data_IF_898593347318
#
_entry.id   IF_898593347318
#
_cell.length_a   1.000
_cell.length_b   1.000
_cell.length_c   1.000
_cell.angle_alpha   90.00
_cell.angle_beta   90.00
_cell.angle_gamma   90.00
#
_symmetry.space_group_name_H-M   'P 1'
#
loop_
_entity.id
_entity.type
_entity.pdbx_description
1 polymer ?
#
# COMPACT_ATOMS: atom_id res chain seq x y z
N UNK A 1 10.85 -38.80 -20.14
CA UNK A 1 12.05 -39.65 -19.65
C UNK A 1 11.83 -38.63 -18.22
N UNK A 2 11.64 -39.25 -17.28
CA UNK A 2 12.14 -39.17 -15.34
C UNK A 2 11.55 -37.75 -15.22
N UNK A 3 10.05 -38.57 -14.80
CA UNK A 3 9.32 -37.66 -13.75
C UNK A 3 10.18 -37.71 -12.21
N UNK A 4 9.80 -36.48 -11.18
CA UNK A 4 9.94 -36.45 -9.82
C UNK A 4 8.95 -36.33 -9.21
N UNK A 5 7.66 -36.60 -8.94
CA UNK A 5 6.75 -36.61 -7.52
C UNK A 5 7.47 -36.57 -6.82
N UNK A 6 6.84 -36.12 -5.17
CA UNK A 6 6.90 -36.13 -3.90
C UNK A 6 7.15 -34.87 -2.95
N UNK A 7 6.22 -34.03 -2.18
CA UNK A 7 5.42 -35.56 -0.78
C UNK A 7 4.60 -34.07 -0.31
N UNK A 8 3.32 -34.39 -0.33
CA UNK A 8 2.38 -33.76 0.78
C UNK A 8 2.10 -34.74 2.09
N UNK A 9 2.37 -33.92 3.08
CA UNK A 9 1.91 -34.98 4.06
C UNK A 9 1.02 -33.73 5.06
N UNK A 10 -0.26 -34.07 5.32
CA UNK A 10 -0.96 -34.17 6.18
C UNK A 10 -0.50 -33.95 7.59
N UNK A 11 -0.74 -33.59 8.40
CA UNK A 11 -1.24 -33.58 10.28
C UNK A 11 -2.24 -33.12 10.20
N UNK A 12 -3.07 -34.76 10.48
CA UNK A 12 -4.34 -35.19 10.96
C UNK A 12 -4.16 -35.44 12.64
N UNK A 13 -5.09 -35.11 13.58
CA UNK A 13 -5.51 -35.20 14.66
C UNK A 13 -5.88 -36.88 15.15
N UNK A 14 -4.73 -37.04 16.48
CA UNK A 14 -5.21 -38.22 17.14
C UNK A 14 -5.54 -37.94 18.49
N UNK A 15 -6.68 -38.24 18.79
CA UNK A 15 -7.20 -38.69 20.07
C UNK A 15 -6.98 -39.71 20.56
N UNK A 16 -6.25 -39.76 21.63
CA UNK A 16 -6.04 -41.16 22.66
C UNK A 16 -7.30 -41.23 23.94
N UNK A 17 -7.76 -41.89 23.80
CA UNK A 17 -8.36 -43.02 24.49
C UNK A 17 -7.80 -44.00 25.45
N UNK A 18 -7.90 -44.41 26.91
CA UNK A 18 -7.72 -44.91 27.52
C UNK A 18 -7.23 -46.37 27.26
N UNK A 19 -5.90 -46.69 28.02
CA UNK A 19 -6.37 -48.48 28.39
C UNK A 19 -5.87 -48.16 30.37
N UNK A 20 -6.92 -49.45 30.50
CA UNK A 20 -6.46 -50.16 31.90
C UNK A 20 -5.41 -51.07 31.74
N UNK A 21 -5.31 -51.53 33.57
CA UNK A 21 -4.95 -53.10 33.06
C UNK A 21 -5.74 -53.59 34.84
N UNK A 22 -6.59 -54.77 34.52
CA UNK A 22 -7.06 -55.63 35.60
C UNK A 22 -5.95 -56.43 36.35
N UNK A 23 -6.12 -56.55 37.47
CA UNK A 23 -5.59 -57.55 38.19
C UNK A 23 -6.24 -57.65 39.81
N UNK A 24 -7.19 -59.03 39.49
CA UNK A 24 -7.57 -59.61 40.52
C UNK A 24 -7.19 -61.01 41.37
N UNK A 25 -7.15 -60.81 42.54
CA UNK A 25 -7.14 -61.81 43.68
C UNK A 25 -7.46 -61.62 45.16
N UNK A 26 -9.28 -61.54 45.26
CA UNK A 26 -9.37 -62.97 46.56
C UNK A 26 -8.92 -62.92 47.94
N UNK A 27 -9.32 -62.90 48.74
CA UNK A 27 -10.86 -62.72 49.38
C UNK A 27 -10.62 -62.21 50.61
N UNK A 28 -11.68 -63.02 51.40
CA UNK A 28 -12.24 -62.02 52.57
C UNK A 28 -11.85 -62.18 54.22
N UNK A 29 -11.78 -61.26 55.07
CA UNK A 29 -11.58 -61.25 56.28
C UNK A 29 -12.52 -59.98 56.66
N UNK A 30 -13.71 -60.71 57.43
CA UNK A 30 -14.86 -59.70 57.97
C UNK A 30 -14.44 -59.23 58.86
N UNK A 31 -14.43 -58.36 59.37
CA UNK A 31 -14.23 -57.46 61.01
C UNK A 31 -15.45 -56.70 60.80
N UNK A 32 -16.58 -56.89 61.38
CA UNK A 32 -17.13 -55.85 62.17
C UNK A 32 -16.80 -54.33 63.13
N UNK A 33 -16.91 -53.13 62.60
CA UNK A 33 -16.85 -52.58 63.12
C UNK A 33 -17.68 -51.07 62.72
N UNK A 34 -18.85 -51.32 63.86
CA UNK A 34 -19.55 -49.57 64.30
C UNK A 34 -20.10 -48.60 63.02
N UNK A 35 -21.21 -48.39 62.98
CA UNK A 35 -21.50 -47.07 62.06
C UNK A 35 -21.65 -46.51 63.64
N UNK A 36 -21.27 -45.26 63.76
CA UNK A 36 -21.24 -44.11 64.45
C UNK A 36 -19.77 -43.42 64.24
N UNK A 37 -18.98 -42.58 63.22
CA UNK A 37 -18.32 -41.83 63.17
C UNK A 37 -19.49 -40.57 62.41
N UNK A 38 -19.82 -39.84 63.26
CA UNK A 38 -19.97 -38.13 62.40
C UNK A 38 -18.42 -37.96 62.09
N UNK A 39 -18.51 -38.06 60.80
CA UNK A 39 -17.45 -36.98 60.55
C UNK A 39 -17.43 -35.55 60.43
N UNK A 40 -17.04 -34.92 61.53
CA UNK A 40 -16.60 -34.04 61.99
C UNK A 40 -16.02 -33.21 60.81
N UNK A 41 -16.89 -32.79 59.74
CA UNK A 41 -16.09 -31.98 59.20
C UNK A 41 -15.41 -30.95 59.81
N UNK A 42 -13.74 -30.66 59.19
CA UNK A 42 -12.70 -29.70 60.24
C UNK A 42 -13.27 -28.51 59.72
N UNK A 43 -13.72 -27.88 60.47
CA UNK A 43 -14.24 -26.03 60.16
C UNK A 43 -12.82 -25.86 59.94
N UNK A 44 -12.38 -25.14 58.31
CA UNK A 44 -10.80 -24.49 58.18
C UNK A 44 -10.81 -24.00 59.36
N UNK A 45 -9.04 -24.10 59.72
CA UNK A 45 -8.58 -23.59 60.23
C UNK A 45 -8.37 -21.69 60.06
N UNK A 46 -8.67 -20.90 60.84
CA UNK A 46 -8.11 -19.63 60.12
C UNK A 46 -6.94 -19.24 59.36
N UNK A 47 -5.75 -20.34 59.55
CA UNK A 47 -4.39 -20.41 58.61
C UNK A 47 -4.86 -20.67 57.20
N UNK A 48 -5.67 -22.05 57.02
CA UNK A 48 -5.81 -22.29 55.84
C UNK A 48 -6.92 -21.32 54.94
N UNK A 49 -8.06 -20.36 55.80
CA UNK A 49 -8.37 -19.75 55.24
C UNK A 49 -7.79 -18.20 54.77
N UNK A 50 -6.73 -17.74 55.17
CA UNK A 50 -5.82 -17.03 55.09
C UNK A 50 -4.99 -17.62 53.12
N UNK A 51 -4.72 -18.93 53.52
CA UNK A 51 -4.04 -19.41 52.84
C UNK A 51 -4.53 -19.55 51.48
N UNK A 52 -5.74 -19.91 51.27
CA UNK A 52 -6.80 -20.06 50.45
C UNK A 52 -7.42 -18.62 49.91
N UNK A 53 -7.11 -17.77 50.34
CA UNK A 53 -7.46 -16.22 50.29
C UNK A 53 -6.28 -15.75 49.10
N UNK A 54 -4.57 -15.78 49.72
CA UNK A 54 -3.42 -15.36 49.22
C UNK A 54 -3.79 -16.08 47.55
N UNK A 55 -3.74 -17.41 47.60
CA UNK A 55 -4.03 -18.29 46.33
C UNK A 55 -4.83 -17.38 45.38
N UNK A 56 -6.02 -17.15 45.91
CA UNK A 56 -7.37 -16.95 44.86
C UNK A 56 -6.60 -15.55 44.96
N UNK A 57 -5.88 -14.56 45.30
CA UNK A 57 -4.95 -13.12 44.72
C UNK A 57 -4.38 -13.52 44.02
N UNK A 58 -3.40 -14.05 44.50
CA UNK A 58 -2.32 -14.48 42.82
C UNK A 58 -3.00 -14.50 41.66
N UNK A 59 -4.20 -16.05 42.17
CA UNK A 59 -4.85 -16.57 40.63
C UNK A 59 -5.60 -15.29 39.84
N UNK A 60 -6.07 -14.23 40.61
CA UNK A 60 -6.93 -13.09 40.40
C UNK A 60 -6.17 -12.41 39.51
N UNK A 61 -4.65 -11.99 39.65
CA UNK A 61 -3.95 -11.69 39.41
C UNK A 61 -2.95 -12.08 38.19
N UNK A 62 -2.88 -13.48 38.05
CA UNK A 62 -2.07 -14.12 36.88
C UNK A 62 -3.33 -13.72 35.93
N UNK A 63 -4.68 -14.50 36.17
CA UNK A 63 -6.07 -13.98 35.26
C UNK A 63 -5.75 -12.49 34.39
N UNK A 64 -5.65 -11.55 35.63
CA UNK A 64 -5.79 -10.56 35.13
C UNK A 64 -4.84 -10.06 34.01
N UNK A 65 -3.64 -10.24 34.02
CA UNK A 65 -2.06 -10.25 33.26
C UNK A 65 -2.52 -10.81 31.98
N UNK A 66 -2.68 -12.46 32.39
CA UNK A 66 -2.95 -13.10 30.65
C UNK A 66 -3.87 -12.27 30.07
N UNK A 67 -5.07 -12.45 30.73
CA UNK A 67 -6.19 -11.12 29.90
C UNK A 67 -6.18 -10.28 28.98
N UNK A 68 -5.43 -9.41 29.46
CA UNK A 68 -4.59 -7.73 29.22
C UNK A 68 -3.57 -8.48 28.23
N UNK A 69 -2.95 -9.27 28.21
CA UNK A 69 -1.79 -9.99 27.09
C UNK A 69 -2.60 -10.64 26.24
N UNK A 70 -3.70 -11.39 26.01
CA UNK A 70 -4.68 -12.12 25.17
C UNK A 70 -5.27 -10.59 24.21
N UNK A 71 -5.52 -10.01 25.01
CA UNK A 71 -6.23 -8.87 24.35
C UNK A 71 -5.45 -7.80 23.46
N UNK A 72 -4.25 -7.72 24.12
CA UNK A 72 -2.92 -7.05 23.51
C UNK A 72 -2.66 -7.68 21.71
N UNK A 73 -2.34 -9.27 21.91
CA UNK A 73 -1.86 -9.89 21.02
C UNK A 73 -3.71 -9.81 20.03
N UNK A 74 -4.66 -9.69 20.22
CA UNK A 74 -6.09 -9.82 19.62
C UNK A 74 -5.99 -8.46 18.81
N UNK A 75 -5.97 -7.30 19.65
CA UNK A 75 -6.05 -6.15 18.59
C UNK A 75 -5.04 -6.24 18.35
N UNK A 76 -3.78 -6.59 18.08
CA UNK A 76 -2.75 -6.39 17.29
C UNK A 76 -2.81 -7.06 15.92
N UNK A 77 -3.59 -8.57 16.15
CA UNK A 77 -4.02 -9.51 15.23
C UNK A 77 -5.07 -8.99 14.01
N UNK A 78 -5.99 -7.69 14.79
CA UNK A 78 -7.59 -7.66 13.62
C UNK A 78 -6.34 -6.28 12.96
N UNK A 79 -5.96 -5.48 14.07
CA UNK A 79 -4.90 -4.29 12.97
C UNK A 79 -4.14 -4.69 12.08
N UNK A 80 -3.26 -5.62 12.19
CA UNK A 80 -2.57 -6.32 11.35
C UNK A 80 -3.50 -7.07 9.78
N UNK A 81 -4.74 -7.55 10.01
CA UNK A 81 -5.46 -8.05 9.46
C UNK A 81 -6.08 -7.23 8.32
N UNK A 82 -6.60 -6.17 9.24
CA UNK A 82 -7.26 -4.72 8.24
C UNK A 82 -6.22 -4.41 7.30
N UNK A 83 -5.18 -3.78 7.94
CA UNK A 83 -3.79 -3.39 7.26
C UNK A 83 -3.31 -4.01 6.25
N UNK A 84 -3.78 -5.58 6.00
CA UNK A 84 -3.60 -6.53 4.69
C UNK A 84 -4.70 -6.42 4.10
N UNK A 85 -5.74 -6.62 4.11
CA UNK A 85 -6.90 -6.05 3.22
C UNK A 85 -6.90 -5.13 2.76
N UNK A 86 -6.19 -4.03 3.18
CA UNK A 86 -6.71 -2.48 2.47
C UNK A 86 -5.50 -2.88 1.42
N UNK A 87 -4.48 -3.31 2.00
CA UNK A 87 -3.60 -3.53 1.28
C UNK A 87 -3.46 -4.39 0.10
N UNK A 88 -4.43 -5.28 0.77
CA UNK A 88 -4.31 -6.27 -1.13
C UNK A 88 -5.54 -5.42 -2.40
N UNK A 89 -6.62 -4.86 -1.37
CA UNK A 89 -7.31 -4.22 -1.95
C UNK A 89 -6.79 -2.94 -3.02
N UNK A 90 -5.76 -2.42 -2.40
CA UNK A 90 -5.01 -1.38 -3.00
C UNK A 90 -3.79 -1.65 -4.40
N UNK A 91 -3.26 -3.20 -3.76
CA UNK A 91 -2.45 -4.27 -4.79
C UNK A 91 -3.27 -4.07 -6.24
N UNK A 92 -4.67 -4.59 -5.65
CA UNK A 92 -5.35 -5.05 -6.69
C UNK A 92 -6.00 -3.56 -7.80
N UNK A 93 -6.13 -3.01 -7.44
CA UNK A 93 -6.57 -1.54 -8.11
C UNK A 93 -4.95 -1.39 -9.16
N UNK A 94 -3.92 -1.18 -8.20
CA UNK A 94 -2.23 -1.19 -9.06
C UNK A 94 -2.38 -1.84 -10.21
N UNK A 95 -2.15 -3.01 -9.65
CA UNK A 95 -2.14 -4.32 -10.70
C UNK A 95 -3.15 -4.20 -11.91
N UNK A 96 -4.58 -3.43 -12.02
CA UNK A 96 -5.45 -3.66 -12.92
C UNK A 96 -5.08 -2.08 -13.58
N UNK A 97 -4.41 -1.66 -12.96
CA UNK A 97 -4.33 -0.14 -14.02
C UNK A 97 -2.79 -0.49 -14.54
N UNK A 98 -1.82 -1.02 -14.22
CA UNK A 98 -0.44 -1.08 -14.61
C UNK A 98 -0.48 -2.16 -16.09
N UNK A 99 -1.30 -3.07 -15.96
CA UNK A 99 -1.68 -4.10 -16.48
C UNK A 99 -1.87 -3.46 -17.97
N UNK A 100 -3.02 -1.84 -17.62
CA UNK A 100 -2.95 -1.48 -19.13
C UNK A 100 -2.19 -0.56 -19.62
N UNK A 101 -1.00 -0.20 -19.02
CA UNK A 101 -0.12 0.54 -19.60
C UNK A 101 -0.02 0.35 -21.08
N UNK A 102 0.51 1.68 -21.71
CA UNK A 102 0.60 1.02 -23.53
C UNK A 102 1.70 2.24 -23.87
N UNK A 103 2.66 1.32 -24.49
CA UNK A 103 4.04 1.64 -24.79
C UNK A 103 3.75 3.18 -26.61
N UNK A 104 2.12 2.72 -26.75
CA UNK A 104 1.74 3.65 -27.69
C UNK A 104 1.23 5.28 -26.82
N UNK A 105 1.83 5.54 -25.87
CA UNK A 105 1.15 6.27 -25.14
C UNK A 105 2.41 7.32 -24.37
N UNK A 106 2.46 7.31 -23.35
CA UNK A 106 3.27 7.68 -21.95
C UNK A 106 3.39 7.08 -20.90
N UNK A 107 4.46 7.15 -20.27
CA UNK A 107 4.58 6.77 -18.89
C UNK A 107 5.21 7.70 -18.19
N UNK A 108 4.87 8.74 -17.32
CA UNK A 108 6.18 9.45 -16.30
C UNK A 108 5.98 9.19 -15.10
N UNK A 109 6.75 8.93 -14.25
CA UNK A 109 7.53 9.04 -12.87
C UNK A 109 8.00 10.85 -12.31
N UNK A 110 7.34 11.11 -11.74
CA UNK A 110 8.01 12.38 -11.15
C UNK A 110 7.81 13.43 -9.90
N UNK A 111 8.61 13.97 -9.45
CA UNK A 111 8.06 14.89 -8.66
C UNK A 111 7.74 16.31 -8.90
N UNK A 112 6.33 16.59 -8.30
CA UNK A 112 6.07 18.09 -9.14
C UNK A 112 6.31 19.29 -7.77
N UNK A 113 6.63 20.39 -8.41
CA UNK A 113 7.28 21.90 -7.85
C UNK A 113 7.49 21.70 -6.25
N UNK A 114 8.91 21.12 -6.01
CA UNK A 114 9.45 21.24 -4.91
C UNK A 114 8.58 20.25 -3.78
N UNK A 115 7.70 19.97 -4.53
CA UNK A 115 7.00 18.64 -2.89
C UNK A 115 7.55 17.65 -3.28
N UNK A 116 8.28 16.77 -2.05
CA UNK A 116 8.95 15.70 -1.77
C UNK A 116 7.64 14.69 -2.40
N UNK A 117 6.86 14.75 -2.90
CA UNK A 117 5.43 13.87 -3.15
C UNK A 117 6.03 12.83 -4.51
N UNK A 118 6.09 11.74 -4.57
CA UNK A 118 6.15 10.69 -5.87
C UNK A 118 4.79 10.88 -6.71
N UNK A 119 4.93 11.17 -7.82
CA UNK A 119 3.97 11.09 -8.98
C UNK A 119 3.97 10.00 -9.68
N UNK A 120 2.87 9.24 -10.21
CA UNK A 120 3.62 8.66 -11.41
C UNK A 120 1.44 8.89 -12.54
N UNK A 121 2.06 9.17 -13.69
CA UNK A 121 0.96 9.48 -14.81
C UNK A 121 1.27 8.26 -15.88
N UNK A 122 0.35 7.91 -16.57
CA UNK A 122 0.38 7.40 -17.70
C UNK A 122 -0.95 6.88 -18.44
N UNK A 123 -0.42 6.73 -19.52
CA UNK A 123 -1.34 6.21 -20.66
C UNK A 123 -2.20 5.02 -20.54
N UNK A 124 -3.04 4.89 -20.52
CA UNK A 124 -3.63 3.05 -20.34
C UNK A 124 -4.20 2.90 -21.62
N UNK A 125 -4.40 1.72 -22.20
CA UNK A 125 -4.98 1.07 -23.54
C UNK A 125 -6.24 0.16 -23.31
N UNK A 126 -7.09 0.38 -24.27
CA UNK A 126 -8.50 -0.54 -23.93
C UNK A 126 -9.77 0.55 -23.39
N UNK A 127 -10.48 -0.10 -23.12
CA UNK A 127 -11.98 0.56 -22.64
C UNK A 127 -11.71 1.12 -21.24
N UNK A 128 -11.50 2.20 -20.98
CA UNK A 128 -11.88 3.33 -19.92
C UNK A 128 -12.86 4.29 -19.76
N UNK A 129 -13.71 3.28 -18.71
CA UNK A 129 -14.86 4.00 -18.51
C UNK A 129 -15.06 5.21 -17.79
N UNK A 130 -15.83 6.33 -17.65
CA UNK A 130 -16.35 7.15 -17.42
C UNK A 130 -16.77 7.01 -15.69
N UNK A 131 -15.92 7.71 -14.80
CA UNK A 131 -17.06 7.47 -13.41
C UNK A 131 -18.41 7.40 -13.25
N UNK A 132 -18.92 8.74 -14.13
CA UNK A 132 -20.52 9.38 -14.26
C UNK A 132 -20.89 9.02 -15.67
N UNK A 133 -20.80 8.69 -16.81
CA UNK A 133 -20.75 8.52 -17.91
C UNK A 133 -20.94 6.80 -18.27
N UNK A 134 -21.71 6.74 -19.29
CA UNK A 134 -21.77 5.59 -19.47
C UNK A 134 -20.89 5.35 -21.08
N UNK A 135 -20.40 6.20 -21.27
CA UNK A 135 -19.49 6.32 -23.01
C UNK A 135 -18.13 5.69 -22.17
N UNK A 136 -17.99 4.94 -23.21
CA UNK A 136 -16.42 3.92 -23.35
C UNK A 136 -15.02 5.40 -23.99
N UNK A 137 -14.12 5.20 -24.12
CA UNK A 137 -13.31 5.92 -24.54
C UNK A 137 -12.12 4.21 -25.02
N UNK A 138 -11.36 4.76 -25.90
CA UNK A 138 -10.20 3.88 -26.38
C UNK A 138 -8.96 3.82 -25.34
N UNK A 139 -9.12 4.84 -24.57
CA UNK A 139 -8.09 5.00 -23.71
C UNK A 139 -7.78 5.78 -22.43
N UNK A 140 -7.12 6.06 -21.85
CA UNK A 140 -7.45 6.87 -20.22
C UNK A 140 -5.94 6.72 -19.98
N UNK A 141 -6.05 8.34 -18.92
CA UNK A 141 -4.69 8.50 -18.53
C UNK A 141 -5.09 7.68 -17.17
N UNK A 142 -4.29 7.27 -16.45
CA UNK A 142 -4.10 7.01 -15.07
C UNK A 142 -2.79 7.48 -14.21
N UNK A 143 -3.17 7.90 -13.08
CA UNK A 143 -2.42 8.67 -12.35
C UNK A 143 -2.43 8.18 -10.39
N UNK A 144 -1.74 8.15 -9.93
CA UNK A 144 -1.41 7.89 -8.41
C UNK A 144 -0.38 8.94 -7.74
N UNK A 145 -1.04 8.90 -6.33
CA UNK A 145 0.21 10.25 -5.68
C UNK A 145 -0.41 10.06 -4.30
N UNK A 146 0.58 10.67 -3.64
CA UNK A 146 0.48 10.57 -1.76
C UNK A 146 0.31 12.28 -1.50
N UNK A 147 -0.72 12.64 -0.65
CA UNK A 147 -1.04 13.95 -0.46
C UNK A 147 -1.27 14.15 1.07
N UNK A 148 0.22 15.11 1.68
CA UNK A 148 0.30 15.15 3.05
C UNK A 148 -1.05 15.81 3.92
N UNK A 149 -1.33 15.24 5.06
CA UNK A 149 -1.95 15.96 5.99
C UNK A 149 -2.77 17.59 5.31
N UNK A 150 -3.65 17.68 4.76
CA UNK A 150 -4.03 18.93 4.58
C UNK A 150 -4.07 20.08 5.62
N UNK A 151 -3.13 20.80 5.80
CA UNK A 151 -2.59 22.12 6.56
C UNK A 151 -3.30 23.52 5.85
N UNK A 152 -3.60 23.71 5.25
CA UNK A 152 -4.52 24.84 4.57
C UNK A 152 -6.09 24.48 3.84
N UNK A 153 -7.39 24.75 4.62
CA UNK A 153 -8.61 25.29 3.76
C UNK A 153 -9.63 24.70 4.12
N UNK A 154 -10.27 24.86 5.48
CA UNK A 154 -11.49 25.23 5.75
C UNK A 154 -11.16 23.32 6.60
N UNK A 155 -10.83 22.40 6.29
CA UNK A 155 -11.07 21.22 6.98
C UNK A 155 -9.86 20.25 7.20
N UNK A 156 -9.27 20.58 8.49
CA UNK A 156 -8.12 19.84 8.54
C UNK A 156 -7.99 18.10 8.56
N UNK A 157 -7.80 17.42 7.66
CA UNK A 157 -8.05 15.38 7.67
C UNK A 157 -6.96 15.58 8.92
N UNK A 158 -5.67 15.96 9.22
CA UNK A 158 -4.95 15.34 10.04
C UNK A 158 -4.18 14.19 9.69
N UNK A 159 -4.36 13.71 8.33
CA UNK A 159 -4.07 12.28 7.59
C UNK A 159 -3.60 12.48 6.46
N UNK A 160 -2.56 11.80 6.08
CA UNK A 160 -1.99 11.25 4.48
C UNK A 160 -2.98 10.38 3.89
N UNK A 161 -2.95 10.67 2.63
CA UNK A 161 -4.19 10.16 1.22
C UNK A 161 -3.17 10.02 0.49
N UNK A 162 -3.45 8.06 0.22
CA UNK A 162 -2.93 8.21 -1.07
C UNK A 162 -4.17 7.81 -1.84
N UNK A 163 -3.77 8.30 -3.24
CA UNK A 163 -5.22 8.85 -4.00
C UNK A 163 -4.51 7.86 -5.10
N UNK A 164 -5.86 8.03 -5.94
CA UNK A 164 -5.76 7.62 -7.18
C UNK A 164 -6.77 8.09 -7.80
N UNK A 165 -6.48 8.48 -9.47
CA UNK A 165 -7.28 9.02 -10.45
C UNK A 165 -7.20 8.78 -12.24
N UNK A 166 -7.97 7.91 -12.66
CA UNK A 166 -8.36 7.50 -14.07
C UNK A 166 -9.35 8.80 -15.13
N UNK A 167 -8.66 9.14 -15.59
CA UNK A 167 -9.48 10.04 -16.74
C UNK A 167 -9.76 9.71 -18.33
N UNK A 168 -10.55 10.01 -18.54
CA UNK A 168 -11.21 9.33 -19.93
C UNK A 168 -10.27 10.16 -21.09
N UNK A 169 -9.68 9.58 -21.67
CA UNK A 169 -8.94 10.13 -23.03
C UNK A 169 -9.78 10.41 -24.25
N UNK A 170 -10.15 11.61 -24.31
CA UNK A 170 -11.32 11.70 -24.77
C UNK A 170 -11.10 13.20 -25.84
N UNK A 171 -10.63 13.16 -27.40
CA UNK A 171 -10.73 14.75 -27.79
C UNK A 171 -12.37 15.08 -28.55
N UNK A 172 -12.82 16.17 -28.25
CA UNK A 172 -13.66 16.41 -28.91
C UNK A 172 -13.72 17.41 -30.04
N UNK A 173 -14.10 16.87 -31.37
CA UNK A 173 -14.19 17.76 -32.86
C UNK A 173 -14.93 18.84 -32.60
N UNK A 174 -16.19 18.70 -32.31
CA UNK A 174 -17.38 19.87 -32.49
C UNK A 174 -18.48 20.02 -31.18
N UNK A 175 -18.36 20.73 -30.22
CA UNK A 175 -19.29 21.15 -29.30
C UNK A 175 -19.28 19.47 -28.26
N UNK A 176 -19.23 20.03 -26.60
CA UNK A 176 -18.92 18.84 -25.75
C UNK A 176 -19.99 18.01 -25.65
N UNK A 177 -20.31 16.84 -25.39
CA UNK A 177 -21.13 15.65 -25.75
C UNK A 177 -21.96 15.95 -24.40
N UNK A 178 -23.13 16.23 -24.33
CA UNK A 178 -23.98 16.40 -23.03
C UNK A 178 -24.00 15.55 -21.71
N UNK A 179 -23.29 14.15 -22.50
CA UNK A 179 -22.75 12.78 -21.22
C UNK A 179 -21.79 13.03 -20.62
N UNK A 180 -20.61 13.62 -21.29
CA UNK A 180 -19.16 13.65 -20.47
C UNK A 180 -19.09 15.53 -19.48
N UNK A 181 -19.21 15.41 -17.86
CA UNK A 181 -18.90 15.42 -17.04
C UNK A 181 -17.68 16.37 -16.51
N UNK A 182 -17.39 17.98 -16.69
CA UNK A 182 -15.81 18.04 -16.35
C UNK A 182 -15.42 17.81 -15.31
N UNK A 183 -14.21 16.67 -15.34
CA UNK A 183 -13.67 16.06 -14.34
C UNK A 183 -13.13 14.70 -14.71
N UNK A 184 -14.07 14.14 -15.47
CA UNK A 184 -13.62 12.97 -15.77
C UNK A 184 -12.86 12.44 -16.83
N UNK A 185 -12.67 13.50 -17.56
CA UNK A 185 -11.93 13.57 -19.29
C UNK A 185 -10.96 14.56 -18.98
N UNK A 186 -10.12 13.75 -19.97
CA UNK A 186 -8.85 14.93 -20.63
C UNK A 186 -9.38 15.47 -22.29
N UNK A 187 -9.42 16.17 -22.04
CA UNK A 187 -9.40 17.04 -24.01
C UNK A 187 -8.84 16.20 -24.48
N UNK A 188 -7.96 15.09 -25.06
CA UNK A 188 -6.91 14.50 -25.63
C UNK A 188 -7.03 13.33 -25.75
N UNK A 189 -7.22 12.83 -27.25
CA UNK A 189 -6.78 11.41 -27.27
C UNK A 189 -5.86 10.45 -27.25
N UNK A 190 -6.18 9.24 -27.41
CA UNK A 190 -5.00 8.38 -27.52
C UNK A 190 -4.09 8.90 -28.92
N UNK A 191 -4.81 9.17 -29.59
CA UNK A 191 -4.33 9.30 -31.10
C UNK A 191 -3.42 10.53 -31.35
N UNK A 192 -3.75 11.71 -30.62
CA UNK A 192 -3.14 12.93 -30.23
C UNK A 192 -2.35 12.83 -29.52
N UNK A 193 -1.70 12.30 -28.40
CA UNK A 193 -1.09 11.49 -27.75
C UNK A 193 0.10 10.96 -28.18
N UNK A 194 -0.31 9.84 -29.06
CA UNK A 194 0.76 9.08 -30.00
C UNK A 194 1.53 9.97 -30.99
N UNK A 195 0.85 11.09 -31.58
CA UNK A 195 1.71 12.04 -31.98
C UNK A 195 2.32 13.11 -31.86
N UNK A 196 2.22 13.49 -30.39
CA UNK A 196 2.90 14.41 -29.31
C UNK A 196 4.49 14.19 -29.51
N UNK A 197 5.49 14.51 -29.50
CA UNK A 197 7.41 14.67 -29.33
C UNK A 197 7.21 14.56 -27.52
N UNK A 198 8.25 14.52 -26.87
CA UNK A 198 8.82 14.10 -26.14
C UNK A 198 8.74 15.26 -25.13
N UNK A 199 8.73 16.88 -25.84
CA UNK A 199 8.60 17.88 -25.22
C UNK A 199 7.35 18.29 -25.12
N UNK A 200 6.23 17.98 -26.62
CA UNK A 200 5.01 17.95 -26.03
C UNK A 200 4.45 17.64 -25.08
N UNK A 201 4.61 16.26 -24.90
CA UNK A 201 4.05 15.46 -23.81
C UNK A 201 4.39 16.14 -22.39
N UNK A 202 5.93 16.38 -22.55
CA UNK A 202 5.98 16.95 -21.06
C UNK A 202 5.21 18.25 -20.94
N UNK A 203 5.13 19.31 -21.81
CA UNK A 203 4.23 20.14 -21.65
C UNK A 203 3.04 20.13 -20.95
N UNK A 204 2.29 18.65 -21.82
CA UNK A 204 1.05 18.13 -21.74
C UNK A 204 1.07 18.02 -20.38
N UNK A 205 2.37 17.26 -19.75
CA UNK A 205 1.88 16.35 -18.40
C UNK A 205 2.01 18.08 -17.62
N UNK A 206 2.88 18.55 -17.73
CA UNK A 206 3.12 19.71 -16.50
C UNK A 206 1.56 20.67 -16.75
N UNK A 207 0.40 20.86 -17.84
CA UNK A 207 -0.37 21.53 -18.15
C UNK A 207 -1.52 20.90 -17.07
N UNK A 208 -1.46 19.52 -16.77
CA UNK A 208 -2.26 18.37 -15.71
C UNK A 208 -1.98 18.97 -14.38
N UNK A 209 -1.08 19.11 -14.17
CA UNK A 209 -0.34 19.53 -12.49
C UNK A 209 -1.36 20.89 -12.45
N UNK A 210 -0.46 22.09 -13.88
CA UNK A 210 -1.20 23.55 -13.54
C UNK A 210 -2.16 23.56 -13.18
N UNK A 211 -3.23 23.03 -13.97
CA UNK A 211 -4.64 23.29 -14.19
C UNK A 211 -5.30 22.57 -13.26
N UNK A 212 -4.92 22.18 -12.13
CA UNK A 212 -4.88 21.34 -10.67
C UNK A 212 -5.95 20.16 -11.23
N UNK A 213 -5.92 19.45 -12.50
CA UNK A 213 -6.39 17.85 -12.75
C UNK A 213 -5.63 17.23 -11.34
N UNK A 214 -4.43 17.32 -11.40
CA UNK A 214 -3.64 16.35 -10.45
C UNK A 214 -4.13 17.53 -9.51
N UNK A 215 -4.13 16.63 -8.03
CA UNK A 215 -3.74 18.16 -6.95
C UNK A 215 -2.34 17.94 -6.55
N UNK A 216 -2.26 19.23 -6.67
CA UNK A 216 -1.09 19.87 -6.37
C UNK A 216 -0.78 20.27 -5.13
N UNK A 217 -2.08 20.98 -4.52
CA UNK A 217 -2.28 21.17 -3.18
C UNK A 217 -3.22 20.89 -2.01
N UNK A 218 -3.68 21.46 -0.91
CA UNK A 218 -4.31 20.68 -0.14
C UNK A 218 -6.01 20.70 -0.50
N UNK A 219 -6.42 21.03 -2.12
CA UNK A 219 -7.80 21.67 -1.75
C UNK A 219 -8.26 19.55 -2.38
N UNK A 220 -9.18 19.03 -1.82
CA UNK A 220 -9.76 17.57 -1.84
C UNK A 220 -11.36 17.66 -0.63
N UNK A 221 -12.22 18.39 -1.62
CA UNK A 221 -13.35 18.22 -1.41
C UNK A 221 -14.14 17.24 -0.72
N UNK A 222 -14.78 17.43 0.59
CA UNK A 222 -15.09 15.92 1.37
C UNK A 222 -16.53 16.60 1.90
N UNK A 223 -17.70 16.19 2.30
CA UNK A 223 -17.82 14.98 0.81
C UNK A 223 -18.73 15.80 -0.55
N UNK A 224 -18.75 15.05 -1.68
CA UNK A 224 -19.10 15.83 -3.16
C UNK A 224 -20.49 16.19 -2.60
N UNK A 225 -21.18 17.61 -2.78
CA UNK A 225 -22.57 17.82 -2.61
C UNK A 225 -22.99 17.64 -4.24
N UNK A 226 -22.22 17.94 -5.49
CA UNK A 226 -23.09 17.94 -6.39
C UNK A 226 -22.21 16.77 -7.59
N UNK A 227 -23.11 16.56 -8.86
CA UNK A 227 -22.52 15.28 -9.38
C UNK A 227 -20.53 16.30 -10.45
N UNK A 228 -21.00 17.61 -10.77
CA UNK A 228 -19.73 18.33 -10.99
C UNK A 228 -18.31 17.72 -9.81
N UNK A 229 -18.56 18.09 -8.90
CA UNK A 229 -17.91 18.09 -7.50
C UNK A 229 -17.44 16.37 -7.62
N UNK A 230 -18.65 15.50 -7.86
CA UNK A 230 -18.05 14.12 -7.55
C UNK A 230 -17.26 13.36 -8.82
N UNK A 231 -17.54 14.50 -10.42
CA UNK A 231 -16.30 13.94 -11.07
C UNK A 231 -14.90 14.61 -10.81
N UNK A 232 -14.88 15.82 -10.30
CA UNK A 232 -13.39 16.03 -9.60
C UNK A 232 -13.33 15.18 -8.74
N UNK A 233 -13.93 14.58 -7.49
CA UNK A 233 -12.92 13.85 -6.58
C UNK A 233 -12.25 12.41 -7.13
N UNK A 234 -11.30 12.98 -6.37
CA UNK A 234 -10.14 11.67 -6.12
C UNK A 234 -10.14 10.50 -5.49
N UNK A 235 -10.00 9.31 -5.91
CA UNK A 235 -10.14 8.15 -5.07
C UNK A 235 -8.97 8.07 -3.82
N UNK A 236 -9.60 7.49 -2.92
CA UNK A 236 -8.81 7.63 -1.99
C UNK A 236 -8.58 6.21 -1.69
N UNK A 237 -7.83 5.69 -1.84
CA UNK A 237 -7.11 4.67 -1.62
C UNK A 237 -6.97 3.69 0.17
N UNK A 238 -5.96 4.81 0.11
CA UNK A 238 -6.15 4.78 1.84
C UNK A 238 -5.63 6.18 2.99
N UNK A 239 -5.94 6.40 3.61
CA UNK A 239 -6.21 7.39 4.46
C UNK A 239 -5.05 7.82 5.72
N UNK A 240 -4.48 6.29 5.95
CA UNK A 240 -3.36 5.79 6.69
C UNK A 240 -2.16 5.78 6.24
N UNK A 241 -1.74 6.36 5.42
CA UNK A 241 -0.40 5.97 4.71
C UNK A 241 0.70 7.09 4.96
N UNK A 242 1.74 6.63 5.70
CA UNK A 242 2.98 8.03 6.14
C UNK A 242 4.00 7.71 5.04
N UNK A 243 4.09 7.04 3.82
CA UNK A 243 4.84 6.53 3.00
C UNK A 243 4.59 6.35 1.68
N UNK A 244 5.22 7.13 0.83
CA UNK A 244 4.85 6.44 -0.65
C UNK A 244 6.38 6.22 -1.76
N UNK A 245 6.20 5.48 -2.20
CA UNK A 245 7.74 5.49 -3.08
C UNK A 245 7.31 4.70 -4.61
N UNK A 246 7.70 5.46 -5.64
CA UNK A 246 7.63 4.65 -6.75
C UNK A 246 8.85 4.29 -7.46
N UNK A 247 9.30 3.36 -7.90
CA UNK A 247 10.44 3.07 -8.65
C UNK A 247 10.11 2.20 -9.84
N UNK A 248 11.19 2.22 -10.63
CA UNK A 248 11.09 1.11 -11.89
C UNK A 248 12.28 0.49 -12.35
N UNK A 249 12.15 -0.63 -12.83
CA UNK A 249 13.92 -1.23 -13.37
C UNK A 249 13.61 -1.44 -14.80
N UNK A 250 15.51 -1.44 -15.57
CA UNK A 250 15.25 -1.80 -16.60
C UNK A 250 15.00 -3.50 -16.94
N UNK A 251 15.43 -4.08 -16.15
CA UNK A 251 15.40 -5.63 -16.13
C UNK A 251 16.72 -5.78 -15.66
N UNK A 252 17.72 -4.55 -15.48
CA UNK A 252 19.23 -5.26 -15.18
C UNK A 252 19.39 -5.71 -13.84
N UNK A 253 20.74 -5.94 -13.22
CA UNK A 253 20.79 -7.32 -12.25
C UNK A 253 21.89 -6.64 -11.48
N UNK A 254 22.79 -6.16 -10.15
CA UNK A 254 23.63 -6.02 -9.35
C UNK A 254 24.82 -6.92 -9.55
N UNK A 255 26.11 -7.35 -9.27
CA UNK A 255 26.68 -7.98 -9.10
C UNK A 255 26.45 -9.23 -8.00
N UNK A 256 25.28 -8.74 -7.13
CA UNK A 256 24.29 -10.24 -6.50
C UNK A 256 23.65 -10.65 -7.14
N UNK A 257 23.23 -10.10 -8.40
CA UNK A 257 22.11 -11.03 -8.94
C UNK A 257 20.55 -10.46 -9.02
N UNK A 258 21.15 -9.28 -7.51
CA UNK A 258 19.03 -8.94 -7.43
C UNK A 258 19.16 -7.30 -8.60
N UNK A 259 17.78 -7.16 -8.84
CA UNK A 259 16.95 -6.23 -9.95
C UNK A 259 17.06 -5.36 -9.54
N UNK A 260 17.93 -4.34 -10.19
CA UNK A 260 18.68 -2.57 -10.07
C UNK A 260 17.01 -2.00 -9.96
N UNK A 261 16.72 -0.88 -8.91
CA UNK A 261 15.61 -0.23 -8.75
C UNK A 261 16.15 1.30 -8.80
N UNK A 262 15.23 1.84 -9.77
CA UNK A 262 15.62 3.24 -9.97
C UNK A 262 14.21 4.31 -9.94
N UNK A 263 14.84 5.33 -9.37
CA UNK A 263 13.84 5.93 -8.68
C UNK A 263 13.65 6.33 -7.33
N UNK A 264 12.47 7.09 -6.73
CA UNK A 264 12.75 7.38 -5.44
C UNK A 264 12.18 6.49 -4.04
N UNK A 265 13.13 6.36 -3.20
CA UNK A 265 12.41 5.68 -1.80
C UNK A 265 12.66 6.84 -0.89
N UNK A 266 11.02 6.73 -0.13
CA UNK A 266 10.95 7.37 0.86
C UNK A 266 11.15 6.55 2.10
N UNK A 267 12.11 6.26 2.63
CA UNK A 267 12.85 5.72 4.27
C UNK A 267 12.32 6.47 4.90
N UNK A 268 11.28 6.53 6.29
CA UNK A 268 11.54 7.23 7.43
C UNK A 268 12.84 6.78 8.06
N UNK A 269 13.60 7.77 8.61
CA UNK A 269 13.12 9.20 9.70
C UNK A 269 13.47 10.38 8.91
N UNK A 270 14.31 10.33 7.55
CA UNK A 270 14.91 11.16 7.45
C UNK A 270 13.60 12.00 6.40
N UNK A 271 13.50 13.18 6.66
CA UNK A 271 12.15 13.91 5.72
C UNK A 271 13.21 14.88 4.41
N UNK A 272 14.57 13.69 3.94
CA UNK A 272 15.43 13.82 2.93
C UNK A 272 15.24 12.64 2.43
N UNK A 273 14.78 12.28 0.76
CA UNK A 273 15.38 11.13 0.03
C UNK A 273 16.60 10.55 0.14
N UNK A 274 16.43 9.47 0.77
CA UNK A 274 17.19 8.48 0.91
C UNK A 274 18.09 8.08 -0.31
N UNK A 275 19.21 9.56 -1.00
CA UNK A 275 19.44 8.44 -2.73
C UNK A 275 18.62 7.87 -3.55
N UNK A 276 17.87 8.95 -4.47
CA UNK A 276 17.52 7.79 -5.09
C UNK A 276 18.94 7.31 -5.99
N UNK A 277 18.76 6.11 -6.38
CA UNK A 277 19.66 5.49 -6.54
C UNK A 277 19.97 5.64 -8.39
N UNK A 278 20.12 7.07 -8.66
CA UNK A 278 19.98 7.47 -9.39
C UNK A 278 20.82 7.57 -11.06
N UNK A 279 21.92 6.69 -10.51
CA UNK A 279 23.04 6.28 -11.48
C UNK A 279 22.91 5.17 -12.31
N UNK A 280 22.12 4.94 -13.24
CA UNK A 280 22.11 4.29 -14.22
C UNK A 280 23.47 4.52 -14.87
N UNK A 281 24.63 4.08 -14.19
CA UNK A 281 25.86 4.21 -15.08
C UNK A 281 25.83 4.28 -16.59
N UNK A 282 25.02 4.00 -17.20
CA UNK A 282 24.83 3.99 -19.11
C UNK A 282 24.56 5.70 -19.31
N UNK A 283 23.80 6.27 -17.81
CA UNK A 283 23.07 7.60 -17.90
C UNK A 283 24.09 8.63 -17.55
N UNK A 284 23.89 9.51 -19.17
CA UNK A 284 24.72 10.75 -19.13
C UNK A 284 24.58 11.49 -18.07
N UNK A 285 25.94 12.25 -17.79
CA UNK A 285 26.03 13.05 -16.33
C UNK A 285 24.87 14.07 -16.14
N UNK A 286 24.32 14.29 -15.02
CA UNK A 286 23.36 15.23 -15.19
C UNK A 286 23.48 16.66 -15.38
N UNK A 287 25.04 17.26 -15.22
CA UNK A 287 25.66 18.74 -15.72
C UNK A 287 25.53 18.74 -17.24
N UNK A 288 25.40 18.11 -17.99
CA UNK A 288 25.60 18.32 -19.51
C UNK A 288 23.94 18.08 -20.69
N UNK A 289 23.04 19.04 -19.76
CA UNK A 289 21.91 18.87 -20.73
C UNK A 289 21.24 20.34 -20.72
N UNK A 290 21.63 20.99 -21.74
CA UNK A 290 20.65 22.21 -21.84
C UNK A 290 19.42 21.99 -21.77
N UNK A 291 18.28 21.78 -21.04
CA UNK A 291 16.65 21.67 -21.13
C UNK A 291 15.98 22.09 -22.50
N UNK A 292 16.83 23.52 -23.15
CA UNK A 292 16.47 23.84 -24.21
C UNK A 292 16.73 23.99 -25.62
N UNK A 293 18.29 23.14 -25.88
CA UNK A 293 18.24 22.66 -27.20
C UNK A 293 18.45 21.04 -27.29
N UNK A 294 17.27 20.32 -27.84
CA UNK A 294 18.03 19.56 -28.72
C UNK A 294 19.10 18.52 -29.05
N UNK A 295 18.64 17.31 -27.55
CA UNK A 295 18.82 16.03 -27.60
C UNK A 295 18.03 15.48 -26.81
N UNK A 296 17.44 14.70 -27.90
CA UNK A 296 15.63 14.63 -27.93
C UNK A 296 15.57 13.05 -27.93
N UNK A 297 16.94 12.69 -28.05
CA UNK A 297 17.13 10.66 -28.06
C UNK A 297 16.76 9.68 -27.16
N UNK A 298 17.25 10.41 -26.07
CA UNK A 298 17.33 9.28 -24.97
C UNK A 298 16.45 9.27 -23.69
N UNK A 299 15.44 8.49 -23.14
CA UNK A 299 14.79 8.51 -21.82
C UNK A 299 15.24 8.85 -20.79
N UNK A 300 16.19 10.06 -20.74
CA UNK A 300 16.83 10.52 -19.67
C UNK A 300 16.27 10.64 -18.43
N UNK A 301 16.86 10.44 -17.42
CA UNK A 301 16.73 10.61 -15.84
C UNK A 301 16.89 12.47 -15.77
N UNK A 302 15.91 12.72 -15.67
CA UNK A 302 16.01 14.24 -15.69
C UNK A 302 16.08 14.30 -14.29
N UNK A 303 17.20 14.73 -13.58
CA UNK A 303 17.79 15.06 -12.27
C UNK A 303 18.15 16.41 -12.18
N UNK A 304 17.77 17.21 -11.66
CA UNK A 304 18.07 18.24 -10.64
C UNK A 304 18.10 18.61 -9.50
N UNK A 305 19.78 18.75 -9.38
CA UNK A 305 20.58 17.96 -8.07
C UNK A 305 20.14 19.29 -7.37
N UNK A 306 19.92 20.77 -8.11
CA UNK A 306 20.02 22.09 -7.14
C UNK A 306 18.37 21.84 -6.71
N UNK A 307 17.68 21.39 -6.72
CA UNK A 307 15.93 20.97 -6.48
C UNK A 307 15.15 20.29 -6.07
N UNK A 308 15.83 18.64 -6.13
CA UNK A 308 15.44 17.34 -5.72
C UNK A 308 14.65 17.32 -6.63
N UNK A 309 14.85 17.36 -8.04
CA UNK A 309 13.64 17.78 -8.82
C UNK A 309 13.93 15.61 -9.68
N UNK A 310 13.03 14.95 -9.72
CA UNK A 310 12.98 13.62 -10.51
C UNK A 310 12.16 13.72 -11.26
N UNK A 311 12.53 13.36 -12.77
CA UNK A 311 11.46 13.03 -13.67
C UNK A 311 11.97 11.86 -14.50
N UNK A 312 11.35 10.77 -14.65
CA UNK A 312 11.54 9.84 -15.52
C UNK A 312 10.12 9.53 -16.67
N UNK A 313 10.51 9.92 -17.68
CA UNK A 313 9.66 10.24 -18.85
C UNK A 313 9.85 9.10 -20.16
N UNK A 314 9.17 8.13 -20.29
CA UNK A 314 8.97 7.61 -21.61
C UNK A 314 7.75 7.86 -22.42
N UNK A 315 8.04 7.75 -23.75
CA UNK A 315 6.94 8.30 -24.56
C UNK A 315 7.11 7.27 -25.78
N UNK A 316 6.23 7.57 -26.58
CA UNK A 316 5.77 6.53 -28.06
C UNK A 316 7.20 6.88 -28.94
N UNK A 317 7.86 8.23 -28.78
CA UNK A 317 8.76 8.29 -30.17
C UNK A 317 10.26 7.59 -29.23
N UNK A 318 10.30 7.58 -28.28
CA UNK A 318 11.33 7.28 -27.05
C UNK A 318 10.77 5.61 -26.36
N UNK A 319 11.20 5.06 -27.13
CA UNK A 319 11.17 3.29 -26.39
C UNK A 319 12.45 2.78 -25.67
N UNK A 320 13.39 3.33 -25.64
CA UNK A 320 14.90 3.44 -25.38
C UNK A 320 14.64 2.91 -23.74
N UNK A 321 15.12 1.92 -23.15
CA UNK A 321 15.20 1.72 -21.33
C UNK A 321 13.55 1.91 -21.01
N UNK A 322 12.70 1.52 -21.67
CA UNK A 322 11.43 1.35 -21.12
C UNK A 322 11.18 0.88 -20.24
N UNK A 323 10.81 0.59 -18.78
CA UNK A 323 10.76 -0.27 -17.77
C UNK A 323 9.86 -1.35 -17.92
N UNK A 324 10.76 -2.62 -17.51
CA UNK A 324 9.84 -3.86 -17.43
C UNK A 324 9.21 -3.91 -16.65
N UNK A 325 9.57 -3.23 -14.94
CA UNK A 325 8.83 -3.24 -14.28
C UNK A 325 8.47 -1.99 -13.58
N UNK A 326 7.02 -1.84 -12.83
CA UNK A 326 7.35 -0.67 -11.58
C UNK A 326 7.23 -1.00 -10.69
N UNK A 327 7.31 -0.61 -9.15
CA UNK A 327 7.38 -0.97 -7.71
C UNK A 327 6.95 0.13 -6.70
N UNK A 328 5.75 0.27 -6.53
CA UNK A 328 4.98 0.78 -5.43
C UNK A 328 5.40 0.52 -4.32
N UNK A 329 5.98 1.39 -3.28
CA UNK A 329 5.91 0.37 -2.11
C UNK A 329 5.34 1.60 -1.56
N UNK A 330 4.62 1.24 -0.53
CA UNK A 330 3.60 2.12 0.57
C UNK A 330 3.77 1.63 2.06
N UNK A 331 3.47 2.41 3.02
CA UNK A 331 3.81 2.05 4.44
C UNK A 331 2.34 2.28 4.56
N UNK A 332 1.38 1.16 5.37
CA UNK A 332 0.14 1.55 5.97
C UNK A 332 0.33 1.39 7.55
N UNK A 333 0.38 2.75 7.93
CA UNK A 333 0.19 2.98 9.76
C UNK A 333 -1.76 2.60 9.71
N UNK A 334 -1.49 1.77 10.90
CA UNK A 334 -2.77 1.64 11.89
C UNK A 334 -3.19 2.60 13.26
N UNK A 335 -3.93 3.01 13.05
CA UNK A 335 -4.17 3.78 14.80
C UNK A 335 -4.03 3.19 15.37
N UNK A 336 -4.64 2.00 15.75
CA UNK A 336 -4.73 1.35 16.91
C UNK A 336 -3.52 1.18 17.63
N UNK A 337 -2.71 0.17 16.31
CA UNK A 337 -0.97 0.01 16.36
C UNK A 337 -0.06 1.50 17.11
N UNK A 338 -0.92 2.64 16.38
CA UNK A 338 0.26 3.69 16.58
C UNK A 338 -0.43 3.92 18.11
N UNK A 339 -1.52 4.55 18.32
CA UNK A 339 -2.16 4.53 19.35
C UNK A 339 -1.25 3.68 20.91
N UNK A 340 -1.13 2.29 20.16
CA UNK A 340 -0.46 0.99 21.33
C UNK A 340 0.69 1.52 21.85
N UNK A 341 1.66 1.96 20.50
CA UNK A 341 3.18 2.03 20.54
C UNK A 341 3.49 3.75 20.96
N UNK A 342 2.35 4.49 20.79
CA UNK A 342 2.36 5.56 21.63
C UNK A 342 2.62 5.78 23.38
N UNK A 343 1.37 4.82 23.54
CA UNK A 343 1.58 4.78 25.02
C UNK A 343 2.57 3.79 25.65
N UNK A 344 3.27 3.04 25.16
CA UNK A 344 3.92 2.65 25.16
C UNK A 344 5.57 3.35 25.43
N UNK A 345 5.67 4.32 24.92
CA UNK A 345 6.78 5.60 24.80
C UNK A 345 8.18 4.90 23.78
N UNK A 346 7.53 3.69 23.19
CA UNK A 346 7.78 3.11 21.55
C UNK A 346 8.06 4.06 20.60
N UNK A 347 8.80 4.38 20.00
CA UNK A 347 8.67 5.17 18.43
C UNK A 347 8.41 3.98 17.21
N UNK A 348 7.99 3.11 17.51
CA UNK A 348 7.61 2.41 16.66
C UNK A 348 6.18 2.45 15.97
N UNK A 349 6.06 3.43 16.24
CA UNK A 349 4.90 3.94 15.34
C UNK A 349 4.86 4.25 13.73
N UNK A 350 5.45 2.91 13.45
CA UNK A 350 6.27 3.48 11.88
C UNK A 350 5.19 2.93 10.54
N UNK A 351 4.24 2.04 10.74
CA UNK A 351 3.74 1.41 9.92
C UNK A 351 4.31 -0.06 9.32
N UNK A 352 3.35 -0.87 8.56
CA UNK A 352 3.70 -1.85 8.17
C UNK A 352 4.15 -1.81 6.50
N UNK A 353 5.00 -2.06 5.64
CA UNK A 353 5.47 -1.98 4.63
C UNK A 353 4.60 -2.74 3.84
N UNK A 354 4.16 -2.80 2.36
CA UNK A 354 3.53 -3.67 1.18
C UNK A 354 4.25 -3.23 0.26
N UNK A 355 4.38 -3.58 -0.55
CA UNK A 355 5.21 -3.60 -1.89
C UNK A 355 4.17 -4.61 -3.06
N UNK A 356 3.99 -3.64 -3.92
CA UNK A 356 3.29 -4.19 -5.24
C UNK A 356 4.54 -3.91 -6.21
N UNK A 357 4.67 -5.16 -7.76
CA UNK A 357 5.68 -5.18 -7.71
C UNK A 357 5.09 -5.28 -9.34
N UNK A 358 5.17 -4.58 -10.65
CA UNK A 358 3.98 -4.88 -11.56
C UNK A 358 5.27 -4.93 -13.14
N UNK A 359 5.11 -5.98 -13.23
CA UNK A 359 5.90 -5.95 -14.69
C UNK A 359 4.77 -5.18 -15.90
N UNK A 360 5.59 -4.88 -16.77
CA UNK A 360 4.81 -3.66 -17.84
C UNK A 360 4.78 -4.65 -19.43
N UNK A 361 4.21 -4.64 -20.26
CA UNK A 361 4.10 -4.70 -21.50
C UNK A 361 4.06 -6.62 -21.40
N UNK A 362 3.70 -6.96 -20.52
CA UNK A 362 3.23 -8.48 -20.68
C UNK A 362 1.66 -9.18 -20.55
#
# INVERSE_FOLDING_TARGET
>A
MKERKKTIRSYRAAAISRQQPAGRQAGPKSQIRNPNSSTFRPGLTVMELLVAVVIMVIMILAFGIILTQTQKVVSGSQAIMRSNNTAAAIAYVIRNDMRKITKNGFLCITRYNNALRPFIVFTTAGITQSKLATTPATGGISTYTWVDPLEGGGVNIGQHLFLHQGFLAYQWNSGQPEHLISGDYINCDLATIQKKNRVEVNSFINSLFDNGRIPADDSIEFPPYSLTALADTWMILSTEINSLSIMWTKGTKDSSGNLIWYGIDFAPPANQPTKARCEDPDAPPAEQYDYTTKDITHNLLEFNEAGYGYRALWTRHDQNNWPTAIKIKFKIRDPILAAAAEKEGTTISEGIWYEVICPIGQ
#
